data_IF_017913739202
#
_entry.id   IF_017913739202
#
_cell.length_a   1.000
_cell.length_b   1.000
_cell.length_c   1.000
_cell.angle_alpha   90.00
_cell.angle_beta   90.00
_cell.angle_gamma   90.00
#
_symmetry.space_group_name_H-M   'P 1'
#
loop_
_entity.id
_entity.type
_entity.pdbx_description
1 polymer ?
#
# COMPACT_ATOMS: atom_id res chain seq x y z
N UNK A 1 13.98 -26.84 -27.55
CA UNK A 1 13.32 -25.78 -27.03
C UNK A 1 13.07 -25.62 -25.92
N UNK A 2 13.71 -24.74 -25.10
CA UNK A 2 13.54 -24.48 -23.50
C UNK A 2 11.81 -24.22 -23.08
N UNK A 3 10.86 -24.99 -22.69
CA UNK A 3 9.61 -24.77 -22.51
C UNK A 3 9.52 -23.48 -21.07
N UNK A 4 8.75 -22.30 -21.79
CA UNK A 4 8.85 -21.18 -20.70
C UNK A 4 7.31 -21.61 -19.91
N UNK A 5 8.29 -21.14 -18.60
CA UNK A 5 7.17 -21.96 -17.38
C UNK A 5 6.94 -20.39 -16.99
N UNK A 6 5.72 -20.63 -16.87
CA UNK A 6 4.92 -18.94 -16.39
C UNK A 6 4.75 -19.55 -14.83
N UNK A 7 5.51 -18.57 -14.07
CA UNK A 7 5.23 -19.24 -12.75
C UNK A 7 4.68 -17.64 -11.94
N UNK A 8 3.59 -17.88 -11.49
CA UNK A 8 2.94 -16.60 -10.55
C UNK A 8 3.68 -16.64 -9.33
N UNK A 9 4.54 -15.78 -8.64
CA UNK A 9 5.50 -15.85 -7.92
C UNK A 9 5.23 -14.82 -6.50
N UNK A 10 4.30 -14.12 -6.88
CA UNK A 10 3.80 -12.82 -5.82
C UNK A 10 2.42 -12.87 -5.91
N UNK A 11 1.33 -14.13 -4.99
CA UNK A 11 0.60 -13.83 -4.59
C UNK A 11 -0.49 -12.89 -3.63
N UNK A 12 0.69 -12.53 -3.20
CA UNK A 12 0.24 -11.29 -2.03
C UNK A 12 0.31 -9.98 -2.51
N UNK A 13 1.17 -9.52 -2.99
CA UNK A 13 1.31 -8.44 -4.00
C UNK A 13 -0.21 -8.43 -5.55
N UNK A 14 0.28 -9.14 -5.85
CA UNK A 14 -1.48 -9.44 -6.69
C UNK A 14 -2.65 -9.57 -5.51
N UNK A 15 -2.79 -9.92 -5.07
CA UNK A 15 -4.03 -10.21 -4.18
C UNK A 15 -4.52 -8.41 -3.61
N UNK A 16 -3.20 -7.96 -3.13
CA UNK A 16 -3.59 -6.76 -2.66
C UNK A 16 -3.63 -5.47 -3.79
N UNK A 17 -3.48 -5.73 -4.72
CA UNK A 17 -3.60 -5.13 -5.91
C UNK A 17 -5.48 -5.51 -6.06
N UNK A 18 -5.80 -6.15 -6.66
CA UNK A 18 -6.94 -6.98 -6.80
C UNK A 18 -7.71 -6.29 -6.11
N UNK A 19 -7.79 -6.41 -4.70
CA UNK A 19 -8.39 -5.94 -3.23
C UNK A 19 -8.59 -4.47 -3.41
N UNK A 20 -7.32 -4.09 -3.68
CA UNK A 20 -7.33 -2.39 -4.02
C UNK A 20 -8.36 -1.89 -4.95
N UNK A 21 -8.30 -2.77 -6.02
CA UNK A 21 -9.50 -2.63 -7.30
C UNK A 21 -10.75 -2.64 -7.01
N UNK A 22 -10.74 -3.67 -5.96
CA UNK A 22 -12.47 -3.50 -5.55
C UNK A 22 -12.86 -2.80 -4.87
N UNK A 23 -11.81 -2.27 -3.66
CA UNK A 23 -12.26 -0.99 -2.68
C UNK A 23 -12.23 -0.13 -3.85
N UNK A 24 -11.55 0.07 -4.54
CA UNK A 24 -11.78 1.85 -5.40
C UNK A 24 -13.73 1.45 -6.21
N UNK A 25 -13.47 0.57 -6.61
CA UNK A 25 -15.04 0.06 -7.62
C UNK A 25 -16.47 -0.04 -6.34
N UNK A 26 -16.14 -0.08 -5.24
CA UNK A 26 -17.30 -0.38 -4.16
C UNK A 26 -17.40 1.24 -3.75
N UNK A 27 -16.36 1.85 -4.03
CA UNK A 27 -16.04 3.34 -3.05
C UNK A 27 -16.81 4.11 -4.24
N UNK A 28 -16.60 4.16 -5.59
CA UNK A 28 -17.68 4.72 -6.81
C UNK A 28 -18.74 4.43 -6.57
N UNK A 29 -19.06 2.78 -6.68
CA UNK A 29 -20.56 2.66 -7.01
C UNK A 29 -21.64 2.78 -5.65
N UNK A 30 -20.81 3.30 -4.23
CA UNK A 30 -21.30 3.87 -3.15
C UNK A 30 -21.52 5.52 -3.52
N UNK A 31 -21.07 6.14 -4.56
CA UNK A 31 -20.39 7.61 -4.17
C UNK A 31 -19.63 7.58 -2.94
N UNK A 32 -18.69 7.30 -2.81
CA UNK A 32 -17.37 7.42 -1.43
C UNK A 32 -18.27 6.67 -0.21
N UNK A 33 -19.30 6.00 -0.13
CA UNK A 33 -19.67 5.88 1.29
C UNK A 33 -18.77 4.56 1.72
N UNK A 34 -18.61 3.39 0.81
CA UNK A 34 -17.57 2.32 1.48
C UNK A 34 -16.20 2.77 1.26
N UNK A 35 -15.89 3.85 0.62
CA UNK A 35 -14.28 4.48 0.72
C UNK A 35 -14.91 4.84 2.01
N UNK A 36 -15.40 6.08 2.63
CA UNK A 36 -15.31 6.55 3.79
C UNK A 36 -15.32 5.15 5.29
N UNK A 37 -16.36 4.34 4.90
CA UNK A 37 -16.80 3.85 6.00
C UNK A 37 -15.83 2.49 6.41
N UNK A 38 -15.07 2.16 5.72
CA UNK A 38 -14.25 0.73 5.60
C UNK A 38 -12.46 1.56 5.00
N UNK A 39 -12.10 2.47 4.26
CA UNK A 39 -10.86 2.60 3.31
C UNK A 39 -10.75 3.54 3.24
N UNK A 40 -10.83 4.35 4.99
CA UNK A 40 -10.24 5.51 5.15
C UNK A 40 -10.28 5.23 6.54
N UNK A 41 -9.12 5.75 6.94
CA UNK A 41 -8.56 5.89 8.63
C UNK A 41 -8.90 7.39 9.38
N UNK A 42 -9.90 7.94 9.92
CA UNK A 42 -9.77 9.11 10.42
C UNK A 42 -10.10 9.39 11.97
N UNK A 43 -9.70 10.17 12.68
CA UNK A 43 -10.46 10.39 13.86
C UNK A 43 -11.80 10.08 14.28
N UNK A 44 -11.80 8.82 14.87
CA UNK A 44 -13.68 8.38 15.25
C UNK A 44 -13.19 7.65 16.72
N UNK A 45 -14.69 7.25 16.98
CA UNK A 45 -14.60 7.06 18.53
C UNK A 45 -14.21 5.17 18.24
N UNK A 46 -12.96 5.06 19.63
CA UNK A 46 -12.73 3.52 19.74
C UNK A 46 -13.80 2.21 20.02
N UNK A 47 -15.18 3.09 20.77
CA UNK A 47 -16.08 2.05 21.04
C UNK A 47 -16.62 1.94 19.65
N UNK A 48 -16.33 2.52 18.58
CA UNK A 48 -16.85 2.01 16.93
C UNK A 48 -16.04 0.93 16.45
N UNK A 49 -16.61 0.08 16.26
CA UNK A 49 -16.11 -1.41 15.69
C UNK A 49 -15.05 -1.25 14.06
N UNK A 50 -15.66 -0.38 13.39
CA UNK A 50 -15.36 -0.17 12.42
C UNK A 50 -14.04 0.85 12.24
N UNK A 51 -13.67 1.61 13.41
CA UNK A 51 -12.74 2.17 13.49
C UNK A 51 -11.05 1.42 13.73
N UNK A 52 -11.33 -0.01 14.28
CA UNK A 52 -10.22 -1.22 13.89
C UNK A 52 -10.42 -1.87 12.70
N UNK A 53 -11.26 -1.73 11.79
CA UNK A 53 -11.65 -2.20 10.60
C UNK A 53 -10.31 -1.24 9.81
N UNK A 54 -10.85 -0.03 9.83
CA UNK A 54 -10.00 1.29 9.12
C UNK A 54 -8.35 1.34 9.50
N UNK A 55 -7.65 1.16 10.32
CA UNK A 55 -6.34 1.03 10.60
C UNK A 55 -5.96 0.18 9.76
N UNK A 56 -6.51 -1.14 9.10
CA UNK A 56 -6.41 -2.10 8.33
C UNK A 56 -6.59 -1.96 6.86
N UNK A 57 -7.54 -1.48 6.94
CA UNK A 57 -8.58 -1.41 5.53
C UNK A 57 -8.12 0.17 4.76
N UNK A 58 -7.73 1.12 5.73
CA UNK A 58 -7.66 2.34 4.57
C UNK A 58 -5.96 2.18 3.48
N UNK A 59 -5.14 1.11 3.15
CA UNK A 59 -4.62 0.90 2.74
C UNK A 59 -4.65 0.17 1.04
N UNK A 60 -6.12 0.03 1.40
CA UNK A 60 -7.04 -0.55 0.35
C UNK A 60 -7.51 0.48 -0.26
N UNK A 61 -7.92 1.48 0.27
CA UNK A 61 -8.64 3.04 -0.66
C UNK A 61 -8.09 3.53 -0.95
N UNK A 62 -8.77 4.10 -2.07
CA UNK A 62 -8.02 5.02 -2.74
C UNK A 62 -8.82 6.14 -3.38
N UNK A 63 -8.91 7.59 -3.61
CA UNK A 63 -9.48 8.72 -3.87
C UNK A 63 -9.98 8.14 -5.35
N UNK A 64 -9.53 8.03 -6.58
CA UNK A 64 -9.95 7.65 -7.71
C UNK A 64 -8.48 6.88 -8.65
N UNK A 65 -8.92 6.66 -9.85
CA UNK A 65 -8.28 5.72 -10.59
C UNK A 65 -7.26 6.12 -10.71
N UNK A 66 -6.30 7.38 -11.29
CA UNK A 66 -5.19 7.83 -10.86
C UNK A 66 -4.13 8.31 -9.52
N UNK A 67 -4.94 7.79 -8.46
CA UNK A 67 -3.82 7.49 -7.09
C UNK A 67 -4.19 5.78 -6.90
N UNK A 68 -5.38 5.05 -7.32
CA UNK A 68 -4.97 4.31 -7.48
C UNK A 68 -3.64 3.40 -8.66
N UNK A 69 -3.67 3.82 -9.97
CA UNK A 69 -2.61 3.64 -10.68
C UNK A 69 -1.78 3.60 -10.25
N UNK A 70 -1.08 4.76 -9.58
CA UNK A 70 0.28 5.54 -9.24
C UNK A 70 0.85 4.67 -8.43
N UNK A 71 -0.09 4.37 -6.79
CA UNK A 71 -0.02 3.05 -6.07
C UNK A 71 0.64 1.95 -6.66
N UNK A 72 -0.69 1.11 -7.56
CA UNK A 72 -0.08 0.00 -8.06
C UNK A 72 1.02 -0.18 -9.48
N UNK A 73 1.33 0.71 -10.09
CA UNK A 73 2.43 0.92 -10.79
C UNK A 73 3.56 0.34 -9.88
N UNK A 74 3.87 1.17 -8.84
CA UNK A 74 4.65 0.87 -8.49
C UNK A 74 5.07 -0.42 -7.48
N UNK A 75 3.90 -0.73 -6.69
CA UNK A 75 3.73 -1.61 -6.09
C UNK A 75 4.06 -2.79 -6.93
N UNK A 76 3.85 -2.98 -8.01
CA UNK A 76 3.60 -4.25 -8.83
C UNK A 76 5.26 -4.34 -9.54
N UNK A 77 5.67 -3.14 -9.63
CA UNK A 77 7.49 -2.68 -10.25
C UNK A 77 8.51 -3.60 -9.08
N UNK A 78 7.89 -2.99 -7.83
CA UNK A 78 9.01 -3.62 -6.74
C UNK A 78 8.52 -4.51 -5.87
N UNK A 79 6.98 -4.82 -5.80
CA UNK A 79 6.76 -5.92 -5.07
C UNK A 79 6.86 -7.71 -4.80
N UNK A 80 7.02 -7.71 -6.28
CA UNK A 80 6.75 -9.16 -6.51
C UNK A 80 8.60 -10.02 -6.49
N UNK A 81 9.36 -8.86 -6.80
CA UNK A 81 11.14 -9.07 -6.33
C UNK A 81 10.75 -9.15 -4.42
N UNK A 82 10.13 -8.35 -4.27
CA UNK A 82 10.49 -8.61 -2.96
C UNK A 82 9.65 -9.67 -2.10
N UNK A 83 8.36 -10.27 -2.47
CA UNK A 83 7.82 -11.57 -2.18
C UNK A 83 8.35 -12.26 -2.41
N UNK A 84 9.01 -12.63 -3.84
CA UNK A 84 9.80 -13.90 -4.11
C UNK A 84 11.00 -14.06 -2.93
N UNK A 85 11.63 -12.91 -2.28
CA UNK A 85 13.03 -12.90 -1.24
C UNK A 85 12.18 -13.00 -0.04
N UNK A 86 11.37 -12.75 0.27
CA UNK A 86 11.07 -12.82 2.38
C UNK A 86 9.79 -13.65 1.95
N UNK A 87 9.23 -13.91 1.10
CA UNK A 87 8.07 -14.86 1.16
C UNK A 87 6.82 -13.99 1.74
N UNK A 88 5.43 -14.69 0.57
CA UNK A 88 4.31 -14.39 1.26
C UNK A 88 3.92 -14.08 2.58
N UNK A 89 4.17 -14.99 3.17
CA UNK A 89 4.07 -14.88 4.72
C UNK A 89 4.23 -13.27 5.72
N UNK A 90 5.70 -13.00 5.69
CA UNK A 90 6.46 -12.25 5.80
C UNK A 90 5.92 -10.91 5.03
N UNK A 91 5.55 -10.80 3.83
CA UNK A 91 5.11 -10.04 2.87
C UNK A 91 4.08 -9.72 3.66
N UNK A 92 3.06 -10.20 3.98
CA UNK A 92 1.32 -9.90 4.29
C UNK A 92 1.26 -9.01 5.75
N UNK A 93 2.87 -9.96 6.56
CA UNK A 93 2.88 -9.18 8.33
C UNK A 93 3.35 -7.94 7.95
N UNK A 94 4.25 -7.53 7.11
CA UNK A 94 4.82 -5.95 6.63
C UNK A 94 3.47 -5.38 6.26
N UNK A 95 2.87 -5.55 5.12
CA UNK A 95 2.13 -5.01 4.80
C UNK A 95 0.97 -4.75 6.42
N UNK A 96 0.24 -5.87 7.00
CA UNK A 96 -0.41 -5.19 7.78
C UNK A 96 0.40 -4.35 9.24
N UNK A 97 1.37 -4.65 9.73
CA UNK A 97 2.12 -3.56 10.19
C UNK A 97 2.20 -2.31 9.96
N UNK A 98 2.75 -2.11 8.56
CA UNK A 98 2.56 -0.46 8.01
C UNK A 98 1.23 -0.18 7.81
N UNK A 99 0.37 -0.56 7.91
CA UNK A 99 -1.60 -0.30 7.97
C UNK A 99 -1.54 0.24 9.17
N UNK A 100 -1.04 -0.75 10.27
CA UNK A 100 -1.33 -0.44 11.39
C UNK A 100 -1.04 0.74 12.16
N UNK A 101 0.37 0.92 11.53
CA UNK A 101 1.39 2.28 12.24
C UNK A 101 1.04 3.27 11.26
N UNK A 102 1.00 3.32 10.21
CA UNK A 102 0.30 4.50 9.43
C UNK A 102 -1.09 5.10 10.29
N UNK A 103 -1.82 3.76 10.02
CA UNK A 103 -3.04 4.42 10.51
C UNK A 103 -3.36 4.90 12.11
N UNK A 104 -2.41 4.55 12.86
CA UNK A 104 -2.33 5.11 14.21
C UNK A 104 -1.58 6.07 14.31
N UNK A 105 -0.85 6.51 13.73
CA UNK A 105 0.36 7.79 13.47
C UNK A 105 -0.76 9.05 13.04
N UNK A 106 -1.97 8.32 11.54
CA UNK A 106 -2.33 9.48 11.14
C UNK A 106 -3.88 9.83 12.35
N UNK A 107 -4.15 8.19 13.08
CA UNK A 107 -5.63 8.69 14.44
C UNK A 107 -4.68 9.37 15.17
N UNK A 108 -3.62 9.37 15.56
CA UNK A 108 -3.04 10.45 17.07
C UNK A 108 -2.51 11.83 16.41
N UNK A 109 -2.13 11.88 15.57
CA UNK A 109 -1.07 12.95 15.11
C UNK A 109 -2.09 13.65 14.45
N UNK A 110 -2.79 13.14 13.45
CA UNK A 110 -3.83 14.13 12.13
C UNK A 110 -5.33 14.12 12.32
N UNK A 111 -5.78 14.52 13.25
CA UNK A 111 -7.38 14.38 14.25
C UNK A 111 -8.26 15.11 12.55
N UNK A 112 -7.60 15.73 12.13
CA UNK A 112 -8.55 16.76 11.19
C UNK A 112 -8.29 15.81 9.50
N UNK A 113 -7.86 14.72 9.52
CA UNK A 113 -7.44 14.15 8.19
C UNK A 113 -7.85 12.88 8.14
N UNK A 114 -8.08 12.87 6.95
CA UNK A 114 -8.44 10.96 6.17
C UNK A 114 -7.66 10.42 5.99
N UNK A 115 -6.34 8.99 5.86
CA UNK A 115 -5.86 9.05 5.25
C UNK A 115 -6.41 7.98 4.46
N UNK A 116 -5.75 7.55 3.60
CA UNK A 116 -6.46 6.49 2.59
C UNK A 116 -5.29 6.34 1.54
N UNK A 117 -4.95 4.79 1.15
CA UNK A 117 -3.89 4.61 0.22
C UNK A 117 -2.97 3.63 -0.05
N UNK A 118 -2.45 3.11 -0.51
CA UNK A 118 -0.93 2.43 -0.10
C UNK A 118 -0.03 2.79 -0.54
N UNK A 119 0.19 4.42 -0.70
CA UNK A 119 1.38 4.92 -0.45
C UNK A 119 2.40 4.33 0.55
N UNK A 120 1.97 4.52 1.85
CA UNK A 120 2.52 3.69 2.98
C UNK A 120 3.46 2.45 2.70
N UNK A 121 2.47 1.92 2.30
CA UNK A 121 2.48 0.69 2.01
C UNK A 121 4.10 0.22 0.84
N UNK A 122 3.60 1.42 -0.40
CA UNK A 122 4.76 1.30 -1.32
C UNK A 122 6.39 1.83 -1.01
N UNK A 123 5.91 3.03 -0.16
CA UNK A 123 7.14 3.70 0.50
C UNK A 123 7.98 2.64 1.30
N UNK A 124 7.29 1.29 2.07
CA UNK A 124 7.86 0.87 2.92
C UNK A 124 8.40 -0.39 1.99
N UNK A 125 8.05 -0.72 0.82
CA UNK A 125 8.73 -1.41 0.35
C UNK A 125 9.95 -1.04 -0.55
N UNK A 126 9.83 0.19 -1.46
CA UNK A 126 10.96 0.99 -1.42
C UNK A 126 12.22 1.09 -0.82
N UNK A 127 11.91 1.17 0.61
CA UNK A 127 12.87 1.25 1.65
C UNK A 127 13.23 -0.25 1.64
N UNK A 128 12.89 -1.04 2.22
CA UNK A 128 12.89 -2.44 1.96
C UNK A 128 14.16 -3.13 0.94
N UNK A 129 13.69 -2.72 -0.25
CA UNK A 129 14.36 -2.88 -1.71
C UNK A 129 15.87 -2.14 -1.73
N UNK A 130 15.75 -0.97 -0.88
CA UNK A 130 16.72 -0.17 -0.82
C UNK A 130 17.71 -0.43 -0.27
N UNK A 131 17.29 -1.21 1.07
CA UNK A 131 18.19 -1.97 1.99
C UNK A 131 18.78 -3.16 2.08
N UNK A 132 18.08 -3.58 1.21
CA UNK A 132 18.63 -5.28 0.43
C UNK A 132 19.39 -5.00 -0.63
N UNK A 133 19.33 -4.31 -1.42
CA UNK A 133 20.29 -3.83 -2.68
C UNK A 133 21.96 -3.05 -1.70
N UNK A 134 21.46 -2.24 -0.45
CA UNK A 134 22.83 -1.63 -0.09
C UNK A 134 23.47 -2.65 0.70
N UNK A 135 23.09 -3.71 0.97
CA UNK A 135 24.11 -5.14 1.32
C UNK A 135 24.54 -6.14 0.96
N UNK A 136 24.36 -5.88 -0.41
CA UNK A 136 25.01 -6.47 -1.81
C UNK A 136 25.82 -5.38 -2.64
N UNK A 137 26.13 -4.23 -1.97
CA UNK A 137 27.40 -3.22 -2.39
C UNK A 137 26.33 -2.26 -3.67
N UNK A 138 25.35 -2.33 -4.25
CA UNK A 138 24.41 -1.75 -5.22
C UNK A 138 23.62 -0.99 -4.48
N UNK A 139 23.67 0.53 -5.08
CA UNK A 139 22.75 1.21 -5.40
C UNK A 139 21.34 1.49 -5.86
N UNK A 140 20.19 1.04 -5.66
CA UNK A 140 19.21 0.98 -6.76
C UNK A 140 18.80 2.05 -7.04
N UNK A 141 19.14 2.47 -8.40
CA UNK A 141 18.59 4.08 -9.27
C UNK A 141 17.13 4.04 -8.66
N UNK A 142 16.38 3.40 -8.80
CA UNK A 142 14.51 3.37 -8.42
C UNK A 142 14.92 4.57 -6.97
N UNK A 143 15.75 4.30 -6.27
CA UNK A 143 15.24 4.94 -5.08
C UNK A 143 15.23 6.47 -5.20
N UNK A 144 15.81 7.51 -6.12
CA UNK A 144 16.31 8.78 -6.14
C UNK A 144 14.81 9.35 -6.90
N UNK A 145 14.33 8.67 -8.20
CA UNK A 145 13.34 9.32 -8.63
C UNK A 145 11.70 8.90 -7.99
N UNK A 146 11.78 7.72 -7.01
CA UNK A 146 10.82 7.57 -6.19
C UNK A 146 10.82 8.20 -5.01
N UNK A 147 11.91 8.49 -4.20
CA UNK A 147 11.77 9.44 -3.36
C UNK A 147 11.63 11.16 -3.40
N UNK A 148 12.24 11.08 -4.70
CA UNK A 148 11.84 12.69 -4.92
C UNK A 148 10.32 13.03 -5.35
N UNK A 149 9.60 11.94 -6.06
CA UNK A 149 7.92 11.91 -6.59
C UNK A 149 6.86 11.97 -4.98
N UNK A 150 7.28 11.60 -4.10
CA UNK A 150 6.76 11.04 -2.97
C UNK A 150 6.75 12.26 -1.93
N UNK A 151 8.67 12.93 -1.80
CA UNK A 151 8.51 14.00 -0.84
C UNK A 151 7.91 15.40 -1.39
N UNK A 152 7.69 15.43 -3.43
CA UNK A 152 7.23 16.29 -3.75
C UNK A 152 6.17 16.49 -4.43
N UNK A 153 4.87 15.44 -4.21
CA UNK A 153 3.90 15.47 -4.80
C UNK A 153 3.33 16.24 -3.21
N UNK A 154 2.17 17.32 -3.36
CA UNK A 154 1.67 17.33 -2.69
C UNK A 154 0.42 16.15 -2.78
N UNK A 155 0.09 15.55 -1.35
CA UNK A 155 -0.98 14.84 -0.81
C UNK A 155 -2.07 15.52 -0.85
N UNK A 156 -3.19 15.83 -2.06
CA UNK A 156 -4.09 16.10 -2.75
C UNK A 156 -5.37 14.65 -2.12
#
# INVERSE_FOLDING_TARGET
>A
MKKIIIRFNAPVILSFALLSLIALLLGNWTNGAATTQYFSVYRSSLADPLTYVRFFGHVLGHSGYDHYMGNMLLLLLVGPGLEEKYGSGTMVWMIALTALVTGLVNFIFFPHTALLGASGVVFMMIVLSSFTAARKGEIPVTLIPVSYTHLTLPTI
#
